data_IF_943973022387
#
_entry.id   IF_943973022387
#
_cell.length_a   1.000
_cell.length_b   1.000
_cell.length_c   1.000
_cell.angle_alpha   90.00
_cell.angle_beta   90.00
_cell.angle_gamma   90.00
#
_symmetry.space_group_name_H-M   'P 1'
#
loop_
_entity.id
_entity.type
_entity.pdbx_description
1 polymer ?
#
# COMPACT_ATOMS: atom_id res chain seq x y z
N UNK A 1 7.15 23.68 11.84
CA UNK A 1 6.93 22.39 10.99
C UNK A 1 7.85 22.33 9.75
N UNK A 2 9.03 21.38 10.22
CA UNK A 2 10.16 21.38 8.71
C UNK A 2 9.66 21.14 7.96
N UNK A 3 9.49 21.51 6.35
CA UNK A 3 9.51 20.69 5.65
C UNK A 3 10.69 20.66 5.16
N UNK A 4 10.73 19.49 5.72
CA UNK A 4 12.34 18.87 4.61
C UNK A 4 11.74 19.29 2.91
N UNK A 5 13.02 19.94 2.21
CA UNK A 5 12.52 19.57 0.67
C UNK A 5 12.87 18.38 0.12
N UNK A 6 12.05 17.48 -0.05
CA UNK A 6 11.14 16.11 -0.75
C UNK A 6 12.56 16.31 -2.06
N UNK A 7 14.21 15.69 -1.14
CA UNK A 7 14.94 15.21 -2.27
C UNK A 7 14.83 14.17 -3.43
N UNK A 8 15.04 14.67 -4.44
CA UNK A 8 14.55 13.65 -5.72
C UNK A 8 14.92 12.23 -5.11
N UNK A 9 15.85 12.13 -4.59
CA UNK A 9 16.38 10.70 -3.80
C UNK A 9 15.71 9.79 -3.40
N UNK A 10 15.04 10.92 -2.38
CA UNK A 10 13.63 9.85 -2.02
C UNK A 10 12.67 8.85 -2.70
N UNK A 11 12.30 10.17 -3.72
CA UNK A 11 11.32 9.16 -4.94
C UNK A 11 12.44 7.98 -5.96
N UNK A 12 13.57 8.35 -5.85
CA UNK A 12 14.37 7.40 -6.75
C UNK A 12 15.08 5.90 -6.15
N UNK A 13 14.60 6.71 -4.86
CA UNK A 13 14.53 4.83 -3.58
C UNK A 13 13.42 4.19 -3.69
N UNK A 14 12.16 5.24 -3.59
CA UNK A 14 11.10 4.07 -3.12
C UNK A 14 11.45 3.32 -5.06
N UNK A 15 11.30 4.40 -6.55
CA UNK A 15 11.05 3.72 -6.96
C UNK A 15 12.04 2.46 -7.00
N UNK A 16 12.98 2.34 -6.82
CA UNK A 16 14.38 1.43 -6.81
C UNK A 16 13.86 0.56 -5.96
N UNK A 17 13.42 0.83 -4.86
CA UNK A 17 12.70 -0.61 -3.66
C UNK A 17 11.32 -0.87 -4.70
N UNK A 18 10.73 -0.79 -5.32
CA UNK A 18 9.69 -1.03 -5.62
C UNK A 18 9.89 -2.17 -6.97
N UNK A 19 11.25 -1.48 -7.72
CA UNK A 19 11.62 -2.41 -8.45
C UNK A 19 12.61 -3.54 -8.60
N UNK A 20 13.22 -3.33 -7.36
CA UNK A 20 13.85 -5.03 -6.64
C UNK A 20 12.63 -5.60 -6.64
N UNK A 21 11.62 -5.16 -5.42
CA UNK A 21 10.63 -5.89 -5.18
C UNK A 21 9.88 -6.55 -6.30
N UNK A 22 9.76 -6.00 -7.61
CA UNK A 22 9.20 -6.35 -8.45
C UNK A 22 9.53 -7.64 -9.00
N UNK A 23 10.84 -7.39 -9.15
CA UNK A 23 12.30 -8.40 -10.29
C UNK A 23 12.11 -9.31 -9.12
N UNK A 24 11.95 -9.35 -8.05
CA UNK A 24 12.44 -10.57 -7.08
C UNK A 24 10.82 -11.55 -7.04
N UNK A 25 9.91 -10.57 -6.89
CA UNK A 25 8.61 -11.12 -6.84
C UNK A 25 8.69 -12.04 -8.45
N UNK A 26 8.67 -11.40 -9.42
CA UNK A 26 9.07 -11.79 -10.81
C UNK A 26 9.83 -13.24 -11.12
N UNK A 27 10.83 -13.57 -10.24
CA UNK A 27 11.35 -14.46 -10.58
C UNK A 27 10.97 -15.36 -9.52
N UNK A 28 10.37 -15.45 -8.22
CA UNK A 28 9.76 -16.25 -7.32
C UNK A 28 8.48 -16.99 -7.90
N UNK A 29 7.64 -15.93 -9.12
CA UNK A 29 6.34 -16.34 -9.29
C UNK A 29 6.11 -17.55 -10.27
N UNK A 30 6.96 -18.10 -10.71
CA UNK A 30 6.76 -19.72 -11.07
C UNK A 30 6.78 -20.93 -10.03
N UNK A 31 7.41 -20.28 -8.19
CA UNK A 31 7.37 -21.25 -7.69
C UNK A 31 6.41 -20.93 -6.74
N UNK A 32 5.39 -20.38 -6.90
CA UNK A 32 4.01 -19.52 -5.79
C UNK A 32 2.90 -20.08 -6.44
N UNK A 33 2.32 -20.32 -5.39
CA UNK A 33 1.07 -20.99 -5.67
C UNK A 33 -0.45 -20.26 -5.59
N UNK A 34 -0.25 -18.72 -4.93
CA UNK A 34 -1.02 -17.86 -4.90
C UNK A 34 -1.49 -17.10 -5.95
N UNK A 35 -2.62 -16.74 -6.29
CA UNK A 35 -3.26 -15.80 -7.78
C UNK A 35 -2.68 -14.65 -7.21
N UNK A 36 -2.12 -14.48 -8.59
CA UNK A 36 -2.05 -12.87 -8.82
C UNK A 36 -2.75 -12.11 -8.35
N UNK A 37 -4.34 -12.14 -8.73
CA UNK A 37 -5.41 -11.06 -8.18
C UNK A 37 -5.48 -10.60 -6.43
N UNK A 38 -4.47 -11.85 -5.55
CA UNK A 38 -4.73 -11.45 -4.56
C UNK A 38 -3.44 -10.38 -4.16
N UNK A 39 -1.74 -10.77 -4.62
CA UNK A 39 -1.73 -9.73 -4.68
C UNK A 39 -1.90 -8.06 -5.15
N UNK A 40 -2.71 -7.83 -6.17
CA UNK A 40 -3.27 -6.69 -6.57
C UNK A 40 -3.92 -6.00 -6.11
N UNK A 41 -5.11 -7.34 -5.15
CA UNK A 41 -5.82 -6.91 -3.95
C UNK A 41 -5.40 -6.83 -2.74
N UNK A 42 -4.28 -7.03 -2.40
CA UNK A 42 -3.68 -6.32 -1.26
C UNK A 42 -2.87 -4.62 -1.24
N UNK A 43 -2.16 -4.85 -2.65
CA UNK A 43 -2.41 -3.14 -3.22
C UNK A 43 -2.95 -2.99 -3.41
N UNK A 44 -3.85 -2.76 -3.77
CA UNK A 44 -5.31 -1.86 -4.24
C UNK A 44 -6.05 -1.85 -2.98
N UNK A 45 -6.22 -2.55 -1.66
CA UNK A 45 -6.22 -2.30 -0.25
C UNK A 45 -5.65 -1.42 0.65
N UNK A 46 -4.12 -1.80 -0.28
CA UNK A 46 -3.13 -0.74 1.01
C UNK A 46 -3.77 0.77 0.31
N UNK A 47 -3.52 1.33 -0.84
CA UNK A 47 -3.95 2.07 -1.52
C UNK A 47 -4.74 3.33 -1.08
N UNK A 48 -6.14 2.48 -1.33
CA UNK A 48 -7.16 2.76 -0.53
C UNK A 48 -7.61 2.92 0.62
N UNK A 49 -6.59 1.75 1.57
CA UNK A 49 -6.88 2.00 3.17
C UNK A 49 -6.12 3.41 3.83
N UNK A 50 -4.79 3.75 2.98
CA UNK A 50 -4.62 4.12 3.06
C UNK A 50 -5.23 6.04 3.01
N UNK A 51 -5.79 6.06 1.85
CA UNK A 51 -6.35 7.36 1.66
C UNK A 51 -8.04 7.55 2.19
N UNK A 52 -8.71 6.32 2.49
CA UNK A 52 -9.64 6.38 3.51
C UNK A 52 -9.50 6.38 4.34
N UNK A 53 -8.32 6.32 5.15
CA UNK A 53 -8.29 6.00 6.91
C UNK A 53 -7.76 7.78 6.99
N UNK A 54 -7.10 8.50 6.06
CA UNK A 54 -6.61 9.87 5.89
C UNK A 54 -8.18 10.28 6.21
N UNK A 55 -9.13 10.39 5.08
CA UNK A 55 -10.41 10.39 5.09
C UNK A 55 -11.33 10.95 6.41
N UNK A 56 -10.76 9.95 7.35
CA UNK A 56 -11.74 9.68 8.53
C UNK A 56 -10.99 10.03 9.89
N UNK A 57 -9.60 9.74 9.74
CA UNK A 57 -9.52 10.01 10.90
C UNK A 57 -8.49 11.49 11.10
N UNK A 58 -7.81 11.98 10.05
CA UNK A 58 -7.19 13.26 9.43
C UNK A 58 -7.56 14.32 9.16
N UNK A 59 -8.13 14.24 8.61
CA UNK A 59 -9.20 15.39 7.81
C UNK A 59 -9.47 16.25 8.59
N UNK A 60 -10.03 16.11 9.82
CA UNK A 60 -10.46 17.36 10.91
C UNK A 60 -9.34 17.87 11.21
N UNK A 61 -8.06 17.49 11.31
CA UNK A 61 -7.21 18.82 12.17
C UNK A 61 -6.31 19.31 11.02
N UNK A 62 -7.16 19.47 10.04
CA UNK A 62 -6.10 20.42 8.60
C UNK A 62 -7.25 20.89 8.45
N UNK A 63 -8.94 20.75 8.51
CA UNK A 63 -9.93 21.35 8.32
C UNK A 63 -9.72 23.45 9.18
N UNK A 64 -9.60 24.28 7.72
CA UNK A 64 -9.77 25.40 8.21
C UNK A 64 -8.38 25.61 8.21
N UNK A 65 -7.19 25.45 7.71
CA UNK A 65 -5.98 25.90 7.78
C UNK A 65 -5.48 25.89 6.38
N UNK A 66 -4.54 26.94 5.80
CA UNK A 66 -4.02 27.02 4.35
C UNK A 66 -4.22 25.72 3.26
N UNK A 67 -3.40 24.49 3.83
CA UNK A 67 -2.77 23.29 4.06
C UNK A 67 -4.28 22.66 3.53
N UNK A 68 -5.01 22.85 3.45
CA UNK A 68 -5.95 21.69 3.82
C UNK A 68 -6.09 21.04 2.32
N UNK A 69 -6.05 21.92 1.38
CA UNK A 69 -6.04 21.71 -0.15
C UNK A 69 -5.44 20.29 -0.75
N UNK A 70 -3.88 20.73 -0.20
CA UNK A 70 -2.88 20.12 -0.55
C UNK A 70 -2.54 18.93 0.34
N UNK A 71 -3.05 19.15 2.00
CA UNK A 71 -3.25 17.70 2.71
C UNK A 71 -3.95 16.96 2.36
N UNK A 72 -5.19 17.19 2.07
CA UNK A 72 -5.88 16.60 1.40
C UNK A 72 -5.72 15.38 0.16
N UNK A 73 -4.91 15.81 -1.12
CA UNK A 73 -4.73 15.38 -1.79
C UNK A 73 -3.50 14.64 -1.46
N UNK A 74 -2.44 15.04 -0.76
CA UNK A 74 -1.19 13.99 -0.43
C UNK A 74 -1.08 13.15 0.67
N UNK A 75 -2.62 13.93 1.59
CA UNK A 75 -2.58 12.68 2.60
C UNK A 75 -2.80 11.38 2.26
N UNK A 76 -1.90 10.63 3.06
CA UNK A 76 -1.88 8.70 3.21
C UNK A 76 -1.65 8.68 5.07
N UNK A 77 -2.36 7.33 5.13
CA UNK A 77 -1.75 7.01 6.71
C UNK A 77 -1.28 5.96 5.99
N UNK A 78 -0.26 5.43 6.98
CA UNK A 78 0.53 4.19 7.27
C UNK A 78 -0.34 3.15 8.03
N UNK A 79 -1.11 3.30 8.76
CA UNK A 79 -2.23 2.67 9.30
C UNK A 79 -3.06 2.17 8.58
N UNK A 80 -3.96 3.01 7.78
CA UNK A 80 -4.74 2.73 6.58
C UNK A 80 -4.44 1.84 5.53
N UNK A 81 -2.98 1.99 5.22
CA UNK A 81 -2.32 1.24 4.38
C UNK A 81 -2.17 -0.31 4.87
N UNK A 82 -1.96 -0.58 6.16
CA UNK A 82 -1.52 -2.44 6.55
C UNK A 82 -2.99 -2.57 6.80
N UNK A 83 -4.22 -1.74 6.92
CA UNK A 83 -5.22 -2.72 7.35
C UNK A 83 -5.84 -2.51 5.67
N UNK A 84 -6.01 -1.74 4.90
CA UNK A 84 -6.42 -1.83 3.84
C UNK A 84 -5.70 -2.93 2.84
N UNK A 85 -4.95 -3.19 2.79
CA UNK A 85 -3.83 -4.38 2.61
C UNK A 85 -4.11 -5.58 3.33
N UNK A 86 -4.23 -5.67 4.52
CA UNK A 86 -4.78 -6.94 4.85
C UNK A 86 -6.34 -7.35 4.48
N UNK A 87 -6.71 -6.29 4.53
CA UNK A 87 -8.50 -6.34 4.17
C UNK A 87 -8.68 -6.61 2.43
N UNK A 88 -7.80 -6.26 1.65
CA UNK A 88 -7.92 -6.27 0.57
C UNK A 88 -7.40 -7.50 0.11
N UNK A 89 -6.09 -8.37 0.58
CA UNK A 89 -6.20 -9.34 0.68
C UNK A 89 -7.14 -10.63 0.74
N UNK A 90 -7.66 -10.82 1.89
CA UNK A 90 -9.11 -11.17 2.36
C UNK A 90 -10.21 -11.30 1.00
N UNK A 91 -10.47 -10.05 0.67
CA UNK A 91 -11.66 -9.93 0.04
C UNK A 91 -11.38 -10.30 -1.50
N UNK A 92 -9.56 -10.23 -2.12
CA UNK A 92 -9.69 -10.60 -3.00
C UNK A 92 -9.48 -12.46 -3.12
N UNK A 93 -9.04 -12.52 -2.20
CA UNK A 93 -8.76 -14.13 -2.09
C UNK A 93 -10.39 -14.78 -1.52
N UNK A 94 -11.20 -14.65 -1.42
CA UNK A 94 -12.90 -14.65 -1.16
C UNK A 94 -13.25 -14.18 -2.43
N UNK A 95 -12.62 -13.60 -3.69
CA UNK A 95 -13.46 -13.41 -5.27
C UNK A 95 -12.67 -14.28 -5.72
N UNK A 96 -11.52 -14.94 -5.43
CA UNK A 96 -10.92 -15.95 -6.59
C UNK A 96 -11.05 -17.37 -5.98
N UNK A 97 -11.39 -17.45 -4.49
CA UNK A 97 -12.02 -18.72 -3.96
C UNK A 97 -10.65 -19.47 -3.54
N UNK A 98 -9.33 -18.51 -3.27
CA UNK A 98 -8.23 -19.21 -2.41
C UNK A 98 -8.38 -19.36 -0.83
N UNK A 99 -8.46 -20.23 -0.34
CA UNK A 99 -8.51 -19.92 1.08
C UNK A 99 -7.79 -20.79 1.59
N UNK A 100 -6.16 -20.95 1.17
CA UNK A 100 -4.81 -21.33 1.83
C UNK A 100 -3.88 -19.95 2.41
N UNK A 101 -3.39 -20.00 3.50
CA UNK A 101 -2.66 -18.70 3.89
C UNK A 101 -1.61 -18.53 2.85
N UNK A 102 -1.46 -17.21 2.81
CA UNK A 102 -0.19 -16.43 1.83
C UNK A 102 0.28 -15.40 2.44
N UNK A 103 0.49 -15.59 3.81
CA UNK A 103 1.26 -14.77 4.50
C UNK A 103 3.02 -14.86 4.07
N UNK A 104 3.36 -15.94 4.23
CA UNK A 104 4.58 -16.78 3.84
C UNK A 104 5.38 -16.37 2.30
N UNK A 105 4.35 -16.19 1.61
CA UNK A 105 4.36 -15.64 -0.21
C UNK A 105 4.28 -14.18 0.32
N UNK A 106 3.94 -13.44 1.19
CA UNK A 106 4.58 -12.05 0.82
C UNK A 106 5.84 -11.86 2.24
N UNK A 107 5.76 -12.44 2.94
CA UNK A 107 7.51 -12.57 3.72
C UNK A 107 8.77 -12.35 3.01
N UNK A 108 8.38 -13.12 1.59
CA UNK A 108 9.95 -13.12 0.75
C UNK A 108 10.24 -11.87 0.13
N UNK A 109 8.87 -11.14 -0.07
CA UNK A 109 9.56 -9.43 -0.71
C UNK A 109 9.31 -8.41 0.24
N UNK A 110 9.04 -8.42 1.24
CA UNK A 110 9.18 -7.44 2.38
C UNK A 110 10.45 -7.05 2.89
#
# INVERSE_FOLDING_TARGET
MWFAPIHPAYGLLMLAGLATAALIWQRLRKTQRVPVGVFVGGLLGAVLGAKLAFWILEWPMYAGTPAFWPNFVVGRTVLGALLGGYGGVEIAKRCVGYAQPTGDSFAVVV
#
